data_IF_764828939179
#
_entry.id   IF_764828939179
#
_cell.length_a   1.000
_cell.length_b   1.000
_cell.length_c   1.000
_cell.angle_alpha   90.00
_cell.angle_beta   90.00
_cell.angle_gamma   90.00
#
_symmetry.space_group_name_H-M   'P 1'
#
loop_
_entity.id
_entity.type
_entity.pdbx_description
1 polymer ?
#
# COMPACT_ATOMS: atom_id res chain seq x y z
N UNK A 1 -6.15 -9.70 -19.25
CA UNK A 1 -6.93 -10.42 -18.39
C UNK A 1 -7.38 -10.56 -17.21
N UNK A 2 -8.89 -10.19 -16.71
CA UNK A 2 -9.23 -9.93 -15.50
C UNK A 2 -9.24 -10.85 -14.69
N UNK A 3 -8.82 -12.19 -13.97
CA UNK A 3 -9.36 -13.06 -13.42
C UNK A 3 -10.19 -12.82 -11.61
N UNK A 4 -10.80 -12.68 -11.43
CA UNK A 4 -11.80 -12.57 -10.36
C UNK A 4 -12.08 -13.56 -9.87
N UNK A 5 -12.57 -15.13 -10.76
CA UNK A 5 -12.74 -16.14 -10.42
C UNK A 5 -11.53 -17.10 -9.85
N UNK A 6 -11.85 -18.22 -9.64
CA UNK A 6 -10.44 -19.68 -9.43
C UNK A 6 -9.95 -20.09 -10.60
N UNK A 7 -11.40 -20.58 -11.52
CA UNK A 7 -11.25 -20.85 -12.69
C UNK A 7 -10.09 -20.40 -14.01
N UNK A 8 -10.37 -18.68 -13.44
CA UNK A 8 -9.65 -17.63 -14.25
C UNK A 8 -8.13 -17.65 -14.22
N UNK A 9 -8.16 -17.63 -12.95
CA UNK A 9 -6.68 -17.77 -12.17
C UNK A 9 -6.23 -19.16 -12.56
N UNK A 10 -6.36 -20.26 -12.60
CA UNK A 10 -5.92 -21.55 -12.99
C UNK A 10 -5.45 -21.33 -14.46
N UNK A 11 -6.51 -20.79 -15.36
CA UNK A 11 -6.47 -20.84 -17.01
C UNK A 11 -5.23 -19.73 -16.94
N UNK A 12 -5.01 -18.68 -16.85
CA UNK A 12 -3.82 -17.81 -16.14
C UNK A 12 -2.22 -18.38 -16.27
N UNK A 13 -2.31 -18.72 -14.90
CA UNK A 13 -1.06 -19.50 -14.28
C UNK A 13 -0.86 -21.03 -15.25
N UNK A 14 -1.43 -21.60 -16.28
CA UNK A 14 -0.74 -22.20 -17.15
C UNK A 14 -0.78 -21.99 -18.62
N UNK A 15 -1.07 -20.76 -18.66
CA UNK A 15 -0.81 -20.35 -19.88
C UNK A 15 0.74 -19.92 -20.23
N UNK A 16 1.37 -20.65 -21.97
CA UNK A 16 2.84 -20.66 -21.58
C UNK A 16 3.03 -19.30 -21.96
N UNK A 17 4.50 -19.01 -21.63
CA UNK A 17 5.40 -17.61 -21.93
C UNK A 17 5.06 -17.17 -20.46
N UNK A 18 6.17 -15.61 -20.79
CA UNK A 18 5.95 -14.54 -19.58
C UNK A 18 5.05 -14.23 -19.80
N UNK A 19 4.47 -14.01 -18.32
CA UNK A 19 3.60 -13.30 -17.97
C UNK A 19 3.93 -12.25 -16.50
N UNK A 20 2.77 -11.20 -16.33
CA UNK A 20 2.51 -10.68 -15.30
C UNK A 20 1.02 -10.45 -14.51
N UNK A 21 1.01 -10.48 -13.72
CA UNK A 21 -0.17 -11.09 -12.76
C UNK A 21 0.20 -9.70 -11.76
N UNK A 22 -1.50 -9.11 -11.82
CA UNK A 22 -1.42 -7.48 -10.86
C UNK A 22 -2.58 -8.18 -9.89
N UNK A 23 -2.35 -7.90 -8.62
CA UNK A 23 -3.44 -7.92 -7.96
C UNK A 23 -3.61 -6.89 -6.82
N UNK A 24 -4.68 -6.72 -6.15
CA UNK A 24 -4.88 -5.80 -5.40
C UNK A 24 -4.08 -6.25 -3.50
N UNK A 25 -3.90 -5.34 -3.10
CA UNK A 25 -3.97 -5.88 -1.66
C UNK A 25 -2.15 -6.27 -1.27
N UNK A 26 -1.06 -5.33 -0.83
CA UNK A 26 0.37 -5.53 -0.68
C UNK A 26 0.20 -6.51 0.41
N UNK A 27 -0.44 -6.49 1.50
CA UNK A 27 -0.09 -7.32 2.48
C UNK A 27 -0.49 -9.02 1.97
N UNK A 28 -0.93 -9.29 0.25
CA UNK A 28 -0.78 -10.45 0.36
C UNK A 28 -1.69 -11.44 1.21
N UNK A 29 -2.98 -11.03 1.44
CA UNK A 29 -4.32 -11.60 2.32
C UNK A 29 -5.51 -12.05 1.17
N UNK A 30 -5.40 -11.34 0.36
CA UNK A 30 -6.65 -11.50 -1.06
C UNK A 30 -6.25 -13.04 -1.11
N UNK A 31 -7.27 -14.03 -1.66
CA UNK A 31 -7.44 -14.67 -2.36
C UNK A 31 -6.33 -14.79 -3.87
N UNK A 32 -6.78 -14.05 -4.44
CA UNK A 32 -5.84 -13.64 -5.38
C UNK A 32 -4.64 -13.78 -5.13
N UNK A 33 -3.81 -13.12 -4.74
CA UNK A 33 -2.82 -12.91 -4.15
C UNK A 33 -1.84 -13.59 -3.89
N UNK A 34 -2.34 -14.49 -2.58
CA UNK A 34 -2.05 -15.96 -1.94
C UNK A 34 -2.22 -16.86 -3.47
N UNK A 35 -2.62 -17.16 -4.40
CA UNK A 35 -2.97 -18.01 -5.18
C UNK A 35 -1.74 -17.83 -6.17
N UNK A 36 -1.34 -16.78 -6.39
CA UNK A 36 -0.14 -16.39 -7.43
C UNK A 36 0.84 -16.58 -6.79
N UNK A 37 1.07 -16.42 -5.67
CA UNK A 37 2.17 -16.57 -4.23
C UNK A 37 2.61 -17.82 -5.00
N UNK A 38 1.73 -19.01 -4.21
CA UNK A 38 2.12 -20.04 -4.07
C UNK A 38 2.61 -20.86 -5.20
N UNK A 39 1.59 -20.40 -6.59
CA UNK A 39 2.18 -20.86 -7.33
C UNK A 39 3.36 -20.80 -8.35
N UNK A 40 3.78 -19.28 -7.46
CA UNK A 40 5.02 -18.57 -8.28
C UNK A 40 6.30 -18.89 -7.59
N UNK A 41 6.16 -18.73 -6.01
CA UNK A 41 7.30 -18.45 -5.18
C UNK A 41 8.67 -19.66 -5.35
N UNK A 42 7.78 -20.57 -5.52
CA UNK A 42 9.30 -21.81 -5.79
C UNK A 42 10.16 -21.60 -7.11
N UNK A 43 9.66 -20.83 -7.91
CA UNK A 43 10.51 -20.74 -9.12
C UNK A 43 11.34 -19.44 -9.39
N UNK A 44 12.96 -19.56 -9.37
CA UNK A 44 13.76 -18.51 -9.15
C UNK A 44 14.17 -17.22 -10.49
N UNK A 45 13.28 -17.63 -11.50
CA UNK A 45 13.19 -17.09 -12.70
C UNK A 45 12.08 -15.70 -12.45
N UNK A 46 11.19 -16.20 -11.54
CA UNK A 46 9.79 -15.48 -11.31
C UNK A 46 10.47 -14.24 -10.17
N UNK A 47 9.75 -12.93 -9.78
CA UNK A 47 10.06 -12.15 -9.30
C UNK A 47 8.17 -11.41 -8.44
N UNK A 48 8.78 -11.10 -7.27
CA UNK A 48 7.55 -10.62 -6.23
C UNK A 48 7.74 -9.06 -6.14
N UNK A 49 7.23 -8.76 -6.95
CA UNK A 49 7.03 -6.85 -7.20
C UNK A 49 5.78 -6.09 -5.69
N UNK A 50 6.52 -5.93 -4.36
CA UNK A 50 5.94 -5.12 -4.31
C UNK A 50 5.51 -4.00 -4.52
N UNK A 51 4.58 -3.29 -4.57
CA UNK A 51 4.49 -1.48 -4.88
C UNK A 51 3.66 -0.84 -3.68
N UNK A 52 3.05 -1.81 -2.38
CA UNK A 52 2.14 -0.93 -1.65
C UNK A 52 2.50 -0.99 -0.30
N UNK A 53 1.83 -0.63 -0.03
CA UNK A 53 2.40 -0.30 1.90
C UNK A 53 1.74 -1.93 2.33
N UNK A 54 2.73 -2.75 3.60
CA UNK A 54 2.57 -3.47 4.31
C UNK A 54 3.27 -3.50 5.27
N UNK A 55 1.89 -4.14 5.99
CA UNK A 55 2.32 -4.02 7.75
C UNK A 55 3.62 -5.13 7.71
N UNK A 56 4.13 -4.77 9.03
CA UNK A 56 5.35 -6.02 9.49
C UNK A 56 5.32 -7.29 9.65
N UNK A 57 4.01 -7.85 9.78
CA UNK A 57 3.08 -9.14 10.42
C UNK A 57 3.07 -9.69 8.83
N UNK A 58 2.49 -9.05 7.95
CA UNK A 58 1.86 -9.47 6.32
C UNK A 58 3.14 -10.42 6.22
N UNK A 59 2.41 -11.02 4.85
CA UNK A 59 3.13 -12.14 3.98
C UNK A 59 4.04 -10.60 2.75
N UNK A 60 3.97 -9.69 2.67
CA UNK A 60 4.10 -9.25 1.87
C UNK A 60 4.92 -8.40 2.24
N UNK A 61 5.36 -8.32 3.80
CA UNK A 61 6.74 -7.92 4.51
C UNK A 61 7.83 -9.39 4.64
N UNK A 62 6.99 -10.02 4.77
CA UNK A 62 7.98 -11.46 5.25
C UNK A 62 8.66 -12.06 4.38
N UNK A 63 8.02 -11.61 3.03
CA UNK A 63 9.33 -12.59 1.91
C UNK A 63 10.62 -11.69 1.71
N UNK A 64 10.48 -10.48 2.33
CA UNK A 64 11.90 -10.35 2.07
C UNK A 64 12.90 -10.78 4.00
N UNK A 65 12.24 -11.67 4.54
CA UNK A 65 13.02 -11.88 5.63
C UNK A 65 13.70 -13.16 5.26
N UNK A 66 15.26 -13.43 4.95
CA UNK A 66 16.01 -14.94 4.66
C UNK A 66 15.63 -16.00 5.34
N UNK A 67 15.26 -16.30 6.80
CA UNK A 67 14.71 -17.35 7.52
C UNK A 67 13.55 -17.89 6.99
N UNK A 68 12.65 -17.09 7.07
CA UNK A 68 11.20 -17.50 6.17
C UNK A 68 10.94 -17.31 5.08
N UNK A 69 12.00 -16.81 4.39
CA UNK A 69 12.18 -17.50 2.76
C UNK A 69 12.96 -18.92 2.39
N UNK A 70 13.43 -19.34 3.25
CA UNK A 70 13.96 -20.70 3.71
C UNK A 70 12.90 -21.88 3.95
N UNK A 71 12.40 -21.02 5.16
CA UNK A 71 11.05 -22.26 5.61
C UNK A 71 10.07 -22.56 4.46
N UNK A 72 9.64 -20.87 3.81
CA UNK A 72 8.37 -20.86 2.89
C UNK A 72 8.86 -22.03 1.58
N UNK A 73 10.02 -21.93 1.14
CA UNK A 73 10.70 -22.71 -0.07
C UNK A 73 10.23 -21.52 -1.18
N UNK A 74 10.70 -20.44 -0.91
CA UNK A 74 10.19 -19.09 -1.89
C UNK A 74 11.74 -18.67 -2.42
N UNK A 75 12.09 -19.35 -3.58
CA UNK A 75 12.85 -19.01 -4.48
C UNK A 75 12.94 -17.80 -5.15
N UNK A 76 11.92 -17.45 -5.52
CA UNK A 76 11.18 -15.98 -6.69
C UNK A 76 11.99 -14.58 -5.64
N UNK A 77 12.90 -13.91 -6.47
CA UNK A 77 12.71 -12.85 -6.39
C UNK A 77 12.30 -11.93 -5.81
N UNK A 78 12.14 -11.14 -4.66
CA UNK A 78 11.65 -10.15 -4.00
C UNK A 78 12.13 -8.95 -4.24
N UNK A 79 11.04 -7.64 -4.64
CA UNK A 79 11.37 -6.29 -4.60
C UNK A 79 10.52 -5.33 -3.91
N UNK A 80 11.40 -4.48 -3.60
CA UNK A 80 9.74 -3.55 -3.36
C UNK A 80 10.30 -2.32 -3.99
N UNK A 81 9.11 -1.93 -4.32
CA UNK A 81 9.19 -0.64 -4.84
C UNK A 81 8.19 0.57 -4.53
N UNK A 82 8.61 1.45 -3.86
CA UNK A 82 7.82 2.45 -3.24
C UNK A 82 7.31 3.62 -4.49
N UNK A 83 6.27 3.60 -4.41
CA UNK A 83 5.30 4.16 -5.35
C UNK A 83 4.22 5.30 -4.20
N UNK A 84 4.46 6.37 -4.55
CA UNK A 84 3.77 7.71 -3.65
C UNK A 84 2.21 7.28 -3.72
N UNK A 85 1.22 6.58 -2.99
CA UNK A 85 0.06 6.92 -3.02
C UNK A 85 -0.37 7.41 -2.52
N UNK A 86 -0.04 8.03 -1.39
CA UNK A 86 -0.64 9.00 -0.21
C UNK A 86 0.13 10.34 -0.22
N UNK A 87 -0.45 11.32 0.11
CA UNK A 87 -0.27 12.80 -0.11
C UNK A 87 0.63 12.63 1.39
N UNK A 88 1.89 13.23 1.08
CA UNK A 88 2.72 13.76 2.52
C UNK A 88 2.25 14.87 2.48
N UNK A 89 3.15 15.78 3.62
CA UNK A 89 2.87 16.92 4.03
C UNK A 89 2.71 17.81 3.15
N UNK A 90 3.74 17.98 2.13
CA UNK A 90 4.37 19.50 0.89
C UNK A 90 2.90 18.93 0.24
N UNK A 91 2.75 17.70 -0.08
CA UNK A 91 1.59 17.54 -1.19
C UNK A 91 0.36 17.86 -0.40
N UNK A 92 -0.32 18.03 0.65
CA UNK A 92 -1.30 18.57 1.22
C UNK A 92 -1.01 19.93 1.59
N UNK A 93 0.33 20.75 1.85
CA UNK A 93 0.28 22.18 1.45
C UNK A 93 0.52 22.72 -0.03
N UNK A 94 0.90 21.88 -0.99
CA UNK A 94 0.80 22.32 -2.00
C UNK A 94 -0.76 22.47 -2.93
N UNK A 95 -1.71 21.15 -2.43
CA UNK A 95 -2.77 20.96 -2.90
C UNK A 95 -3.84 21.72 -2.26
N UNK A 96 -3.42 22.76 -1.04
CA UNK A 96 -4.15 23.70 -0.16
C UNK A 96 -3.71 24.89 -1.11
N UNK A 97 -2.88 25.60 -1.19
CA UNK A 97 -2.44 26.63 -2.27
C UNK A 97 -3.05 26.84 -3.53
N UNK A 98 -3.46 25.40 -4.02
CA UNK A 98 -4.21 25.53 -5.42
C UNK A 98 -5.44 25.47 -5.03
N UNK A 99 -6.35 24.98 -4.15
CA UNK A 99 -7.36 24.77 -4.01
C UNK A 99 -8.10 25.93 -3.10
N UNK A 100 -6.98 26.64 -2.24
CA UNK A 100 -7.37 28.03 -1.66
C UNK A 100 -8.46 27.64 -0.38
N UNK A 101 -8.44 26.53 0.26
CA UNK A 101 -9.70 26.07 1.15
C UNK A 101 -9.55 27.08 2.32
N UNK A 102 -10.64 27.23 2.40
CA UNK A 102 -11.04 27.75 3.84
C UNK A 102 -10.93 27.06 5.08
N UNK A 103 -11.05 26.18 5.12
CA UNK A 103 -11.26 25.06 6.29
C UNK A 103 -10.50 23.71 6.06
N UNK A 104 -9.65 23.25 6.67
CA UNK A 104 -8.90 21.73 6.36
C UNK A 104 -9.46 21.17 7.29
N UNK A 105 -9.53 19.70 7.11
CA UNK A 105 -9.95 18.90 8.03
C UNK A 105 -9.29 17.79 8.29
N UNK A 106 -7.92 17.58 8.70
CA UNK A 106 -7.47 16.35 8.55
C UNK A 106 -8.12 14.86 9.37
N UNK A 107 -7.72 14.03 8.56
CA UNK A 107 -7.79 12.55 9.30
C UNK A 107 -6.99 11.59 8.34
N UNK A 108 -7.23 9.99 8.93
CA UNK A 108 -6.19 9.03 8.31
C UNK A 108 -5.38 8.38 8.28
N UNK A 109 -4.91 9.73 9.33
CA UNK A 109 -3.09 9.41 10.04
C UNK A 109 -3.17 9.19 11.55
N UNK A 110 -1.90 8.36 11.93
CA UNK A 110 -1.87 8.37 13.39
C UNK A 110 -2.10 9.78 14.11
N UNK A 111 -2.69 9.79 14.78
CA UNK A 111 -2.95 11.43 15.92
C UNK A 111 -2.06 12.10 15.80
N UNK A 112 -0.53 11.82 16.22
CA UNK A 112 0.66 12.32 16.15
C UNK A 112 1.10 13.46 14.97
N UNK A 113 1.07 12.30 13.40
CA UNK A 113 1.49 13.18 12.18
C UNK A 113 0.30 13.93 12.17
N UNK A 114 -1.01 13.16 12.60
CA UNK A 114 -2.22 14.32 11.94
C UNK A 114 -2.13 16.09 12.91
N UNK A 115 -1.76 16.34 14.17
CA UNK A 115 -1.73 17.10 14.87
C UNK A 115 -0.23 17.59 14.12
N UNK A 116 0.95 17.52 13.68
CA UNK A 116 2.00 18.11 13.29
C UNK A 116 1.48 18.89 11.85
N UNK A 117 1.17 18.18 11.16
CA UNK A 117 0.55 18.58 9.86
C UNK A 117 -0.88 19.54 10.15
N UNK A 118 -1.68 19.58 11.04
CA UNK A 118 -2.34 20.53 11.60
C UNK A 118 -1.60 22.32 11.66
N UNK A 119 -0.19 21.72 12.61
CA UNK A 119 0.44 22.52 12.96
C UNK A 119 0.65 23.60 12.06
N UNK A 120 1.65 22.82 10.78
CA UNK A 120 2.20 23.33 9.83
C UNK A 120 0.93 24.67 9.21
N UNK A 121 0.01 24.00 8.63
CA UNK A 121 -1.02 24.58 8.32
C UNK A 121 -1.47 26.01 8.82
N UNK A 122 -1.44 25.47 9.65
CA UNK A 122 -2.10 26.84 11.06
C UNK A 122 -1.25 27.58 10.79
N UNK A 123 0.34 27.52 11.03
CA UNK A 123 1.28 28.63 10.50
C UNK A 123 1.46 29.39 9.27
N UNK A 124 0.89 28.31 8.56
CA UNK A 124 0.83 29.20 6.92
C UNK A 124 -0.57 30.14 7.13
N UNK A 125 -1.21 30.23 7.88
CA UNK A 125 -2.31 31.07 8.26
C UNK A 125 -3.93 30.24 7.88
N UNK A 126 -4.14 28.99 7.46
CA UNK A 126 -5.23 28.32 7.09
C UNK A 126 -5.59 27.42 8.72
N UNK A 127 -7.14 27.94 8.20
CA UNK A 127 -7.87 27.10 9.23
C UNK A 127 -8.06 25.63 9.05
N UNK A 128 -7.18 25.03 10.00
CA UNK A 128 -6.84 23.49 10.05
C UNK A 128 -7.26 22.52 11.26
N UNK A 129 -7.16 22.01 11.43
CA UNK A 129 -8.08 21.26 11.99
C UNK A 129 -8.06 19.26 12.20
N UNK A 130 -7.33 19.11 13.40
CA UNK A 130 -7.24 17.41 13.48
C UNK A 130 -8.60 16.89 14.13
N UNK A 131 -9.05 16.25 12.74
CA UNK A 131 -10.38 15.27 12.64
C UNK A 131 -10.52 14.11 13.61
N UNK A 132 -9.00 14.21 14.26
CA UNK A 132 -9.41 12.86 15.44
C UNK A 132 -9.83 13.00 16.61
N UNK A 133 -9.61 14.67 17.03
CA UNK A 133 -9.85 15.38 18.53
C UNK A 133 -11.13 15.69 18.34
N UNK A 134 -11.98 15.60 19.39
CA UNK A 134 -13.58 15.65 19.85
C UNK A 134 -14.30 16.81 19.58
N UNK A 135 -13.41 18.11 19.27
CA UNK A 135 -13.59 19.51 19.13
C UNK A 135 -13.66 19.85 17.47
N UNK A 136 -13.20 18.68 16.81
CA UNK A 136 -12.55 19.34 15.33
C UNK A 136 -14.23 19.55 14.28
N UNK A 137 -15.36 19.02 14.66
CA UNK A 137 -16.27 19.02 14.18
C UNK A 137 -17.08 20.37 14.21
N UNK A 138 -16.79 21.06 15.05
CA UNK A 138 -17.70 22.43 16.11
C UNK A 138 -17.41 23.17 14.73
N UNK A 139 -17.93 23.47 13.46
CA UNK A 139 -17.78 24.01 12.06
C UNK A 139 -18.84 25.57 12.31
#
# INVERSE_FOLDING_TARGET
MLSSDGPSRSLALSAPGPAVYLTGDGMMSSPAAAAYFEALKGDARNCILITGHTARSALGSRIFDSAFRAQAGIAARAQRLTIKVHLDDRDVIALNRSVRAKKILLFHAPLENTRELTGKLQNLGVDARCGLEPRALEL
#
